data_IF_979833116667
#
_entry.id   IF_979833116667
#
_cell.length_a   1.000
_cell.length_b   1.000
_cell.length_c   1.000
_cell.angle_alpha   90.00
_cell.angle_beta   90.00
_cell.angle_gamma   90.00
#
_symmetry.space_group_name_H-M   'P 1'
#
loop_
_entity.id
_entity.type
_entity.pdbx_description
1 polymer ?
2 non-polymer ?
3 water ?
#
# COMPACT_ATOMS: atom_id res chain seq x y z
N UNK A 3 28.58 -2.47 22.40
CA UNK A 3 27.76 -3.49 21.72
C UNK A 3 27.08 -4.36 22.79
N UNK A 4 25.84 -4.74 22.48
CA UNK A 4 25.10 -5.47 23.50
C UNK A 4 25.62 -6.91 23.56
N UNK A 5 25.65 -7.52 24.76
CA UNK A 5 26.13 -8.90 24.86
C UNK A 5 25.08 -9.93 24.49
N UNK A 6 23.80 -9.50 24.34
CA UNK A 6 22.72 -10.40 24.02
C UNK A 6 22.01 -9.74 22.84
N UNK A 7 21.65 -10.48 21.76
CA UNK A 7 21.20 -9.85 20.53
C UNK A 7 19.80 -9.28 20.35
N UNK A 8 18.86 -9.59 21.19
CA UNK A 8 17.50 -9.21 20.78
C UNK A 8 16.95 -7.89 21.36
N UNK A 9 15.67 -7.63 21.04
CA UNK A 9 14.99 -6.48 21.59
C UNK A 9 14.72 -6.64 23.08
N UNK A 10 14.47 -7.86 23.54
CA UNK A 10 14.12 -8.01 24.96
C UNK A 10 15.30 -7.57 25.85
N UNK A 11 16.52 -7.90 25.47
CA UNK A 11 17.66 -7.41 26.22
C UNK A 11 17.69 -5.88 26.23
N UNK A 12 17.53 -5.28 25.04
CA UNK A 12 17.59 -3.83 24.86
C UNK A 12 16.51 -3.15 25.72
N UNK A 13 15.35 -3.77 25.83
CA UNK A 13 14.24 -3.21 26.57
C UNK A 13 14.58 -3.14 28.06
N UNK A 14 15.55 -3.93 28.53
CA UNK A 14 15.91 -3.88 29.95
C UNK A 14 17.02 -2.87 30.23
N UNK A 15 17.44 -2.12 29.23
CA UNK A 15 18.46 -1.08 29.35
C UNK A 15 17.79 0.25 29.69
N UNK A 16 18.39 0.99 30.65
CA UNK A 16 17.96 2.34 30.91
C UNK A 16 18.40 3.27 29.78
N UNK A 17 17.51 4.21 29.43
CA UNK A 17 17.69 5.12 28.32
C UNK A 17 17.58 6.56 28.83
N UNK A 18 18.13 7.51 28.05
CA UNK A 18 17.99 8.92 28.39
C UNK A 18 17.68 9.72 27.12
N UNK A 19 17.14 10.93 27.29
CA UNK A 19 17.05 11.88 26.18
C UNK A 19 15.66 12.03 25.53
N UNK A 20 14.71 11.14 25.87
CA UNK A 20 13.43 11.03 25.19
C UNK A 20 12.34 11.24 26.23
N UNK A 21 11.37 12.10 25.92
CA UNK A 21 10.23 12.33 26.79
C UNK A 21 8.95 11.97 26.00
N UNK A 22 8.13 11.06 26.54
CA UNK A 22 6.88 10.72 25.87
C UNK A 22 5.91 11.89 25.83
N UNK A 23 5.30 12.04 24.66
CA UNK A 23 4.19 12.96 24.42
C UNK A 23 3.13 12.25 23.58
N UNK A 24 1.89 12.78 23.62
CA UNK A 24 0.82 12.21 22.80
C UNK A 24 -0.12 13.33 22.37
N UNK A 25 -0.34 13.42 21.07
CA UNK A 25 -1.46 14.21 20.54
C UNK A 25 -2.63 13.24 20.39
N UNK A 26 -3.78 13.57 20.98
CA UNK A 26 -4.92 12.66 20.85
C UNK A 26 -6.17 13.51 20.71
N UNK A 27 -7.29 12.84 20.38
CA UNK A 27 -8.59 13.47 20.28
C UNK A 27 -9.31 13.52 21.64
N UNK A 28 -8.62 13.26 22.78
CA UNK A 28 -9.24 13.37 24.09
C UNK A 28 -10.04 14.70 24.22
N UNK A 29 -11.23 14.61 24.83
CA UNK A 29 -12.10 15.77 25.07
C UNK A 29 -11.50 16.59 26.21
N UNK A 30 -10.98 17.80 25.95
CA UNK A 30 -10.32 18.57 27.02
C UNK A 30 -11.28 18.99 28.15
N UNK A 31 -12.60 19.04 27.88
CA UNK A 31 -13.58 19.38 28.90
C UNK A 31 -13.88 18.20 29.81
N UNK A 32 -13.32 16.98 29.55
CA UNK A 32 -13.57 15.87 30.44
C UNK A 32 -14.70 14.93 30.01
N UNK A 33 -15.31 15.21 28.87
CA UNK A 33 -16.55 14.54 28.53
C UNK A 33 -16.33 13.39 27.53
N UNK A 34 -17.36 13.14 26.72
CA UNK A 34 -17.44 11.95 25.88
C UNK A 34 -17.01 12.28 24.48
N UNK A 35 -16.72 13.55 24.14
CA UNK A 35 -16.40 13.92 22.76
C UNK A 35 -14.90 13.74 22.51
N UNK A 36 -14.47 12.47 22.65
CA UNK A 36 -13.07 12.08 22.57
C UNK A 36 -12.62 11.81 21.14
N UNK A 37 -13.17 12.56 20.20
CA UNK A 37 -12.94 12.45 18.77
C UNK A 37 -13.01 13.85 18.17
N UNK A 38 -12.34 14.06 17.03
CA UNK A 38 -12.64 15.17 16.15
C UNK A 38 -13.97 14.87 15.47
N UNK A 39 -14.63 15.94 15.00
CA UNK A 39 -15.96 15.82 14.43
C UNK A 39 -16.03 16.56 13.10
N UNK A 40 -16.78 15.96 12.16
CA UNK A 40 -17.33 16.61 10.97
C UNK A 40 -16.23 17.19 10.09
N UNK A 41 -15.39 16.31 9.56
CA UNK A 41 -14.51 16.68 8.47
C UNK A 41 -15.30 16.45 7.19
N UNK A 42 -15.87 17.54 6.66
CA UNK A 42 -16.87 17.41 5.62
C UNK A 42 -16.19 17.10 4.29
N UNK A 43 -16.94 16.63 3.27
CA UNK A 43 -16.41 16.46 1.93
C UNK A 43 -15.69 17.72 1.41
N UNK A 44 -14.46 17.50 0.92
CA UNK A 44 -13.63 18.56 0.39
C UNK A 44 -12.75 19.24 1.45
N UNK A 45 -12.96 18.98 2.75
CA UNK A 45 -12.23 19.65 3.82
C UNK A 45 -10.96 18.89 4.23
N UNK A 46 -10.01 19.69 4.70
CA UNK A 46 -8.73 19.25 5.27
C UNK A 46 -8.71 19.60 6.75
N UNK A 47 -8.06 18.76 7.56
CA UNK A 47 -7.93 19.01 8.98
C UNK A 47 -6.50 18.60 9.36
N UNK A 48 -5.79 19.53 10.00
CA UNK A 48 -4.54 19.21 10.66
C UNK A 48 -4.86 18.53 11.98
N UNK A 49 -4.43 17.26 12.13
CA UNK A 49 -4.71 16.60 13.38
C UNK A 49 -3.54 16.66 14.36
N UNK A 50 -2.31 16.84 13.84
CA UNK A 50 -1.15 16.96 14.71
C UNK A 50 -0.17 17.96 14.10
N UNK A 51 0.27 18.92 14.93
CA UNK A 51 1.20 19.93 14.49
C UNK A 51 2.19 20.04 15.63
N UNK A 52 3.33 19.38 15.49
CA UNK A 52 4.29 19.22 16.58
C UNK A 52 5.50 20.07 16.27
N UNK A 53 5.88 21.02 17.15
CA UNK A 53 7.11 21.77 16.86
C UNK A 53 8.35 21.00 17.29
N UNK A 54 9.45 21.31 16.61
CA UNK A 54 10.73 20.87 17.10
C UNK A 54 11.06 19.41 16.75
N UNK A 55 11.88 18.80 17.61
CA UNK A 55 12.50 17.53 17.30
C UNK A 55 11.78 16.43 18.08
N UNK A 56 11.58 15.29 17.39
CA UNK A 56 10.91 14.19 18.06
C UNK A 56 10.90 12.99 17.12
N UNK A 57 10.23 11.93 17.60
CA UNK A 57 10.10 10.69 16.84
C UNK A 57 8.71 10.14 17.13
N UNK A 58 7.88 10.06 16.10
CA UNK A 58 6.61 9.35 16.26
C UNK A 58 6.90 7.86 16.44
N UNK A 59 6.28 7.25 17.46
CA UNK A 59 6.56 5.86 17.80
C UNK A 59 5.32 4.96 17.65
N UNK A 60 4.13 5.55 17.45
CA UNK A 60 2.89 4.78 17.40
C UNK A 60 1.78 5.72 16.96
N UNK A 61 0.96 5.25 16.02
CA UNK A 61 -0.24 5.94 15.58
C UNK A 61 -1.40 4.96 15.64
N UNK A 62 -2.52 5.37 16.19
CA UNK A 62 -3.76 4.62 16.14
C UNK A 62 -4.84 5.61 15.65
N UNK A 63 -5.69 5.16 14.72
CA UNK A 63 -6.76 5.96 14.15
C UNK A 63 -7.99 5.06 13.97
N UNK A 64 -9.18 5.63 14.22
CA UNK A 64 -10.40 5.01 13.70
C UNK A 64 -11.38 6.13 13.30
N UNK A 65 -12.33 5.77 12.44
CA UNK A 65 -13.25 6.73 11.84
C UNK A 65 -14.67 6.19 11.83
N UNK A 66 -15.63 7.14 11.89
CA UNK A 66 -17.05 6.88 11.62
C UNK A 66 -17.48 7.81 10.52
N UNK A 67 -18.40 7.40 9.62
CA UNK A 67 -19.07 6.09 9.65
C UNK A 67 -18.22 4.95 9.12
N UNK A 68 -18.84 3.76 9.08
CA UNK A 68 -18.13 2.51 8.81
C UNK A 68 -17.61 2.47 7.39
N UNK A 69 -16.67 1.52 7.11
CA UNK A 69 -16.09 1.47 5.78
C UNK A 69 -17.02 1.26 4.59
N UNK A 70 -18.17 0.63 4.79
CA UNK A 70 -19.15 0.52 3.70
C UNK A 70 -19.91 1.81 3.44
N UNK A 71 -19.72 2.85 4.26
CA UNK A 71 -20.41 4.13 4.09
C UNK A 71 -19.39 5.20 3.69
N UNK A 72 -18.30 5.29 4.46
CA UNK A 72 -17.22 6.24 4.19
C UNK A 72 -16.05 5.45 3.62
N UNK A 73 -15.76 5.69 2.35
CA UNK A 73 -14.74 4.99 1.61
C UNK A 73 -13.37 5.44 2.11
N UNK A 74 -12.65 4.54 2.79
CA UNK A 74 -11.32 4.85 3.30
C UNK A 74 -10.26 4.98 2.21
N UNK A 75 -10.57 4.66 0.96
CA UNK A 75 -9.71 4.94 -0.18
C UNK A 75 -9.91 6.38 -0.64
N UNK A 76 -10.84 7.13 -0.05
CA UNK A 76 -11.07 8.52 -0.47
C UNK A 76 -10.85 9.51 0.66
N UNK A 77 -10.32 9.02 1.79
CA UNK A 77 -9.88 9.87 2.88
C UNK A 77 -8.35 9.78 2.82
N UNK A 78 -7.67 10.93 2.69
CA UNK A 78 -6.23 10.96 2.43
C UNK A 78 -5.49 11.37 3.69
N UNK A 79 -4.39 10.66 3.99
CA UNK A 79 -3.49 11.10 5.04
C UNK A 79 -2.21 11.63 4.40
N UNK A 80 -1.72 12.76 4.96
CA UNK A 80 -0.47 13.33 4.52
C UNK A 80 0.35 13.71 5.76
N UNK A 81 1.67 13.57 5.60
CA UNK A 81 2.60 13.95 6.64
C UNK A 81 3.70 14.76 6.00
N UNK A 82 4.04 15.86 6.71
CA UNK A 82 5.03 16.86 6.36
C UNK A 82 6.06 16.98 7.47
N UNK A 83 7.34 16.85 7.11
CA UNK A 83 8.41 16.94 8.09
C UNK A 83 9.24 18.22 7.86
N UNK A 84 9.82 18.68 8.95
CA UNK A 84 10.88 19.69 8.95
C UNK A 84 10.43 21.03 8.33
N UNK A 85 9.13 21.33 8.44
CA UNK A 85 8.54 22.56 7.91
C UNK A 85 8.46 22.59 6.38
N UNK A 86 8.56 21.46 5.68
CA UNK A 86 8.46 21.43 4.23
C UNK A 86 7.01 21.65 3.81
N UNK A 87 6.86 22.29 2.64
CA UNK A 87 5.54 22.56 2.08
C UNK A 87 4.95 21.31 1.40
N UNK A 88 5.83 20.42 0.96
CA UNK A 88 5.45 19.18 0.29
C UNK A 88 5.33 18.07 1.35
N UNK A 89 4.40 17.12 1.16
CA UNK A 89 4.35 15.91 2.02
C UNK A 89 5.38 14.85 1.64
N UNK A 90 5.87 14.13 2.66
CA UNK A 90 6.73 12.98 2.44
C UNK A 90 5.92 11.68 2.60
N UNK A 91 4.72 11.79 3.15
CA UNK A 91 3.74 10.70 3.22
C UNK A 91 2.48 11.21 2.53
N UNK A 92 2.01 10.47 1.53
CA UNK A 92 0.74 10.82 0.91
C UNK A 92 0.08 9.51 0.44
N UNK A 93 -1.05 9.22 1.02
CA UNK A 93 -1.81 8.04 0.66
C UNK A 93 -3.25 8.18 1.10
N UNK A 94 -4.22 7.55 0.39
CA UNK A 94 -5.49 7.16 1.00
C UNK A 94 -5.25 6.34 2.28
N UNK A 95 -6.04 6.65 3.29
CA UNK A 95 -5.74 6.23 4.64
C UNK A 95 -5.97 4.70 4.78
N UNK A 96 -7.05 4.18 4.19
CA UNK A 96 -7.26 2.72 4.25
C UNK A 96 -6.06 1.96 3.69
N UNK A 97 -5.70 2.22 2.43
CA UNK A 97 -4.57 1.55 1.83
C UNK A 97 -3.26 1.74 2.63
N UNK A 98 -3.05 2.92 3.24
CA UNK A 98 -1.86 3.15 4.04
C UNK A 98 -1.79 2.13 5.17
N UNK A 99 -2.94 1.86 5.79
CA UNK A 99 -3.02 0.92 6.91
C UNK A 99 -3.37 -0.50 6.46
N UNK A 100 -3.19 -0.85 5.18
CA UNK A 100 -3.39 -2.20 4.71
C UNK A 100 -4.87 -2.60 4.69
N UNK A 101 -5.76 -1.65 4.31
CA UNK A 101 -7.16 -1.94 4.04
C UNK A 101 -7.46 -1.49 2.64
N UNK A 102 -7.60 -2.48 1.75
CA UNK A 102 -7.81 -2.16 0.35
C UNK A 102 -9.23 -1.65 0.05
N UNK A 103 -9.30 -0.91 -1.07
CA UNK A 103 -10.60 -0.61 -1.69
C UNK A 103 -11.47 0.13 -0.65
N UNK A 104 -12.72 -0.31 -0.47
CA UNK A 104 -13.58 0.19 0.57
C UNK A 104 -13.92 -0.93 1.57
N UNK A 105 -13.00 -1.91 1.73
CA UNK A 105 -13.23 -3.13 2.48
C UNK A 105 -12.64 -3.05 3.88
N UNK A 106 -12.96 -4.07 4.67
CA UNK A 106 -12.51 -4.12 6.06
C UNK A 106 -12.24 -5.56 6.44
N UNK A 107 -11.12 -5.76 7.17
CA UNK A 107 -10.69 -7.08 7.55
C UNK A 107 -9.57 -6.92 8.58
N UNK A 108 -9.62 -7.74 9.61
CA UNK A 108 -8.50 -7.82 10.55
C UNK A 108 -7.33 -8.53 9.87
N UNK A 109 -6.12 -8.14 10.27
CA UNK A 109 -4.92 -8.92 9.97
C UNK A 109 -3.88 -8.61 11.05
N UNK A 110 -2.67 -9.17 10.90
CA UNK A 110 -1.68 -9.09 11.95
C UNK A 110 -0.28 -8.95 11.40
N UNK A 111 -0.03 -7.94 10.58
CA UNK A 111 1.35 -7.68 10.19
C UNK A 111 2.04 -6.96 11.33
N UNK A 112 3.37 -7.01 11.40
CA UNK A 112 4.04 -6.45 12.56
C UNK A 112 4.00 -4.93 12.56
N UNK A 113 4.51 -4.22 11.53
CA UNK A 113 4.69 -2.77 11.69
C UNK A 113 3.48 -1.88 11.47
N UNK A 114 2.52 -2.38 10.68
CA UNK A 114 1.29 -1.68 10.31
C UNK A 114 0.23 -2.77 10.31
N UNK A 115 -0.93 -2.49 10.88
CA UNK A 115 -1.99 -3.49 10.84
C UNK A 115 -3.35 -2.81 10.96
N UNK A 116 -4.41 -3.56 10.64
CA UNK A 116 -5.77 -3.18 10.92
C UNK A 116 -6.36 -4.23 11.84
N UNK A 117 -7.02 -3.77 12.89
CA UNK A 117 -7.53 -4.67 13.88
C UNK A 117 -8.98 -4.41 14.23
N UNK A 118 -9.47 -5.12 15.26
CA UNK A 118 -10.88 -5.11 15.63
C UNK A 118 -11.41 -3.71 15.96
N UNK A 119 -12.70 -3.48 15.73
CA UNK A 119 -13.70 -4.39 15.21
C UNK A 119 -13.63 -4.52 13.69
N UNK A 120 -13.36 -5.74 13.21
CA UNK A 120 -13.29 -6.13 11.81
C UNK A 120 -12.61 -5.06 10.95
N UNK A 121 -11.34 -4.75 11.25
CA UNK A 121 -10.53 -3.89 10.40
C UNK A 121 -10.76 -2.38 10.54
N UNK A 122 -11.54 -1.94 11.51
CA UNK A 122 -11.73 -0.51 11.66
C UNK A 122 -10.60 0.19 12.43
N UNK A 123 -9.78 -0.57 13.16
CA UNK A 123 -8.70 0.02 13.93
C UNK A 123 -7.45 0.08 13.05
N UNK A 124 -6.86 1.27 12.89
CA UNK A 124 -5.71 1.40 12.01
C UNK A 124 -4.47 1.76 12.86
N UNK A 125 -3.43 0.93 12.80
CA UNK A 125 -2.30 0.99 13.72
C UNK A 125 -0.99 1.03 12.93
N UNK A 126 -0.05 1.92 13.33
CA UNK A 126 1.29 1.96 12.76
C UNK A 126 2.31 2.00 13.90
N UNK A 127 3.33 1.15 13.82
CA UNK A 127 4.51 1.18 14.69
C UNK A 127 5.78 1.62 13.96
N UNK A 128 5.69 2.17 12.74
CA UNK A 128 6.86 2.76 12.12
C UNK A 128 7.35 3.97 12.92
N UNK A 129 8.66 4.03 13.11
CA UNK A 129 9.29 5.17 13.74
C UNK A 129 9.44 6.31 12.71
N UNK A 130 9.03 7.52 13.09
CA UNK A 130 9.04 8.62 12.16
C UNK A 130 9.74 9.83 12.78
N UNK A 131 11.07 9.91 12.59
CA UNK A 131 11.86 11.02 13.17
C UNK A 131 11.58 12.33 12.46
N UNK A 132 11.74 13.44 13.21
CA UNK A 132 11.69 14.77 12.62
C UNK A 132 12.52 15.72 13.53
N UNK A 133 13.20 16.69 12.88
CA UNK A 133 14.06 17.66 13.57
C UNK A 133 13.40 19.04 13.74
N UNK A 134 12.65 19.50 12.74
CA UNK A 134 12.08 20.84 12.77
C UNK A 134 10.59 20.78 12.45
N UNK A 135 9.86 19.97 13.25
CA UNK A 135 8.42 19.88 13.18
C UNK A 135 7.88 18.67 12.42
N UNK A 136 6.63 18.38 12.77
CA UNK A 136 5.84 17.38 12.07
C UNK A 136 4.41 17.89 11.96
N UNK A 137 3.80 17.65 10.79
CA UNK A 137 2.39 17.94 10.62
C UNK A 137 1.71 16.73 9.91
N UNK A 138 0.61 16.30 10.50
CA UNK A 138 -0.24 15.25 9.93
C UNK A 138 -1.61 15.87 9.61
N UNK A 139 -2.01 15.69 8.37
CA UNK A 139 -3.22 16.26 7.80
C UNK A 139 -4.10 15.15 7.25
N UNK A 140 -5.42 15.31 7.39
CA UNK A 140 -6.41 14.42 6.82
C UNK A 140 -7.25 15.21 5.82
N UNK A 141 -7.50 14.67 4.64
CA UNK A 141 -8.37 15.33 3.68
C UNK A 141 -9.49 14.36 3.28
N UNK A 142 -10.75 14.82 3.37
CA UNK A 142 -11.92 14.05 3.00
C UNK A 142 -12.23 14.30 1.52
N UNK A 143 -11.83 13.37 0.64
CA UNK A 143 -12.12 13.43 -0.79
C UNK A 143 -13.30 12.52 -1.14
N UNK A 144 -14.08 12.12 -0.14
CA UNK A 144 -15.26 11.28 -0.37
C UNK A 144 -16.50 12.19 -0.48
N UNK A 145 -17.65 11.61 -0.77
CA UNK A 145 -18.88 12.38 -0.80
C UNK A 145 -19.69 12.24 0.48
N UNK A 146 -19.09 11.71 1.57
CA UNK A 146 -19.78 11.48 2.82
C UNK A 146 -19.01 12.24 3.89
N UNK A 147 -19.72 12.85 4.85
CA UNK A 147 -19.14 13.46 6.04
C UNK A 147 -18.29 12.41 6.79
N UNK A 148 -17.10 12.84 7.22
CA UNK A 148 -16.31 12.10 8.21
C UNK A 148 -16.73 12.56 9.58
N UNK A 149 -17.63 11.77 10.17
CA UNK A 149 -18.40 12.21 11.32
C UNK A 149 -17.54 12.26 12.57
N UNK A 150 -16.77 11.20 12.80
CA UNK A 150 -15.94 11.09 13.98
C UNK A 150 -14.56 10.57 13.58
N UNK A 151 -13.52 11.20 14.13
CA UNK A 151 -12.13 10.85 13.85
C UNK A 151 -11.42 10.76 15.18
N UNK A 152 -11.10 9.53 15.58
CA UNK A 152 -10.43 9.25 16.85
C UNK A 152 -8.97 8.96 16.53
N UNK A 153 -8.05 9.46 17.36
CA UNK A 153 -6.65 9.17 17.10
C UNK A 153 -5.77 9.36 18.34
N UNK A 154 -4.69 8.59 18.35
CA UNK A 154 -3.49 8.82 19.16
C UNK A 154 -2.29 8.94 18.24
N UNK A 155 -1.49 10.02 18.43
CA UNK A 155 -0.19 10.13 17.80
C UNK A 155 0.82 10.21 18.96
N UNK A 156 1.48 9.09 19.26
CA UNK A 156 2.44 8.95 20.33
C UNK A 156 3.84 9.25 19.80
N UNK A 157 4.59 10.09 20.49
CA UNK A 157 5.89 10.47 20.04
C UNK A 157 6.82 10.73 21.21
N UNK A 158 8.11 10.66 20.93
CA UNK A 158 9.15 11.05 21.85
C UNK A 158 9.62 12.46 21.47
N UNK A 159 9.60 13.35 22.46
CA UNK A 159 10.23 14.68 22.30
C UNK A 159 11.71 14.55 22.67
N UNK A 160 12.58 15.27 21.94
CA UNK A 160 13.98 15.29 22.29
C UNK A 160 14.53 16.69 22.06
N UNK A 161 15.58 17.02 22.83
CA UNK A 161 16.24 18.32 22.67
C UNK A 161 17.05 18.39 21.37
N UNK A 162 17.57 17.25 20.92
CA UNK A 162 18.40 17.19 19.74
C UNK A 162 18.21 15.81 19.12
N UNK A 163 17.78 15.81 17.87
CA UNK A 163 17.57 14.55 17.16
C UNK A 163 18.89 13.85 16.96
N UNK A 164 19.03 12.55 17.27
CA UNK A 164 20.21 11.77 16.87
C UNK A 164 20.51 12.01 15.40
N UNK A 165 21.80 12.23 15.09
CA UNK A 165 22.16 12.76 13.79
C UNK A 165 22.12 11.70 12.68
N UNK A 166 21.94 10.44 13.03
CA UNK A 166 21.92 9.40 12.05
C UNK A 166 20.48 9.06 11.62
N UNK A 167 19.47 9.72 12.18
CA UNK A 167 18.08 9.34 11.87
C UNK A 167 17.64 9.93 10.55
N UNK A 168 16.91 9.12 9.77
CA UNK A 168 16.26 9.58 8.56
C UNK A 168 14.83 10.01 8.78
N UNK A 169 14.07 9.96 7.69
CA UNK A 169 12.71 10.47 7.62
C UNK A 169 11.84 9.46 6.87
N UNK A 170 10.68 9.20 7.45
CA UNK A 170 9.73 8.23 6.91
C UNK A 170 8.99 8.84 5.71
N UNK A 171 8.87 8.02 4.66
CA UNK A 171 8.11 8.35 3.46
C UNK A 171 7.16 7.20 3.10
N UNK A 172 6.05 7.56 2.45
CA UNK A 172 5.14 6.57 1.91
C UNK A 172 4.36 7.20 0.76
N UNK A 173 4.08 6.41 -0.25
CA UNK A 173 3.47 6.87 -1.48
C UNK A 173 2.50 5.81 -2.00
N UNK A 174 1.28 6.27 -2.24
CA UNK A 174 0.24 5.50 -2.92
C UNK A 174 0.33 5.73 -4.43
N UNK A 175 0.33 4.64 -5.19
CA UNK A 175 0.23 4.71 -6.64
C UNK A 175 -0.91 3.77 -7.08
N UNK A 176 -1.45 4.01 -8.28
CA UNK A 176 -2.50 3.17 -8.83
C UNK A 176 -2.50 3.32 -10.35
N UNK A 177 -2.78 2.23 -11.06
CA UNK A 177 -2.89 2.27 -12.51
C UNK A 177 -3.85 1.17 -12.96
N UNK A 178 -4.78 1.48 -13.87
CA UNK A 178 -5.42 0.44 -14.65
C UNK A 178 -4.49 0.09 -15.80
N UNK A 179 -3.87 -1.08 -15.75
CA UNK A 179 -2.76 -1.38 -16.61
C UNK A 179 -3.23 -1.73 -18.04
N UNK A 180 -2.32 -1.54 -19.00
CA UNK A 180 -2.62 -1.78 -20.40
C UNK A 180 -2.28 -3.21 -20.78
N UNK A 181 -3.23 -3.93 -21.36
CA UNK A 181 -2.93 -5.20 -21.98
C UNK A 181 -1.95 -5.05 -23.17
N UNK A 182 -1.23 -6.11 -23.46
CA UNK A 182 -0.27 -6.14 -24.56
C UNK A 182 -1.06 -6.01 -25.87
N UNK A 183 -0.43 -5.45 -26.93
CA UNK A 183 -1.13 -5.29 -28.21
C UNK A 183 -1.64 -6.61 -28.82
N UNK A 184 -0.90 -7.71 -28.65
CA UNK A 184 -1.33 -9.02 -29.12
C UNK A 184 -2.39 -9.65 -28.19
N UNK A 185 -2.81 -8.92 -27.15
CA UNK A 185 -3.81 -9.45 -26.21
C UNK A 185 -3.20 -9.96 -24.90
N UNK A 186 -4.05 -10.46 -24.01
CA UNK A 186 -3.56 -10.97 -22.70
C UNK A 186 -3.06 -12.41 -22.86
N UNK A 187 -1.78 -12.58 -23.24
CA UNK A 187 -1.14 -13.84 -23.53
C UNK A 187 -0.66 -14.63 -22.31
N UNK A 188 -1.18 -14.29 -21.11
CA UNK A 188 -0.72 -15.00 -19.94
C UNK A 188 -0.88 -16.51 -20.08
N UNK A 189 0.11 -17.25 -19.55
CA UNK A 189 0.21 -18.70 -19.59
C UNK A 189 0.25 -19.27 -21.03
N UNK A 190 0.47 -18.41 -22.03
CA UNK A 190 0.40 -18.79 -23.44
C UNK A 190 -0.97 -19.37 -23.79
N UNK A 191 -2.01 -18.97 -23.05
CA UNK A 191 -3.34 -19.55 -23.27
C UNK A 191 -3.93 -19.10 -24.61
N UNK A 192 -3.77 -17.83 -25.01
CA UNK A 192 -4.38 -17.38 -26.24
C UNK A 192 -3.37 -17.40 -27.39
N UNK A 193 -2.08 -17.61 -27.09
CA UNK A 193 -1.02 -17.53 -28.10
C UNK A 193 0.34 -17.30 -27.46
N UNK A 194 1.33 -17.03 -28.32
CA UNK A 194 2.73 -16.93 -27.91
C UNK A 194 2.96 -15.71 -27.01
N UNK A 195 3.85 -15.88 -26.02
CA UNK A 195 4.19 -14.81 -25.10
C UNK A 195 5.48 -14.10 -25.51
N UNK A 196 5.49 -12.77 -25.31
CA UNK A 196 6.64 -11.91 -25.58
C UNK A 196 7.67 -11.96 -24.45
N UNK A 197 8.88 -11.44 -24.75
CA UNK A 197 9.90 -11.16 -23.75
C UNK A 197 9.79 -9.72 -23.23
N UNK A 198 10.37 -9.48 -22.03
CA UNK A 198 10.47 -8.16 -21.44
C UNK A 198 11.84 -8.06 -20.78
N UNK A 199 12.83 -7.54 -21.53
CA UNK A 199 14.17 -7.43 -20.98
C UNK A 199 14.39 -6.03 -20.41
N UNK A 200 13.50 -5.06 -20.65
CA UNK A 200 13.77 -3.67 -20.28
C UNK A 200 13.05 -3.26 -19.00
N UNK A 201 11.84 -3.82 -18.78
CA UNK A 201 11.03 -3.31 -17.68
C UNK A 201 10.27 -2.03 -18.02
N UNK A 202 10.30 -1.58 -19.30
CA UNK A 202 9.78 -0.25 -19.60
C UNK A 202 8.28 -0.11 -19.37
N UNK A 203 7.48 -1.17 -19.55
CA UNK A 203 6.05 -1.04 -19.40
C UNK A 203 5.57 -1.59 -18.05
N UNK A 204 6.50 -1.87 -17.14
CA UNK A 204 6.14 -2.32 -15.79
C UNK A 204 5.32 -1.30 -15.02
N UNK A 205 4.58 -1.80 -14.02
CA UNK A 205 3.90 -0.97 -13.06
C UNK A 205 4.90 -0.49 -11.98
N UNK A 206 4.98 0.81 -11.79
CA UNK A 206 5.98 1.36 -10.89
C UNK A 206 5.41 1.56 -9.50
N UNK A 207 6.09 1.01 -8.49
CA UNK A 207 5.61 1.26 -7.13
C UNK A 207 6.52 2.14 -6.28
N UNK A 208 7.71 2.46 -6.76
CA UNK A 208 8.55 3.47 -6.11
C UNK A 208 9.49 4.10 -7.15
N UNK A 209 9.69 5.41 -7.00
CA UNK A 209 10.56 6.18 -7.89
C UNK A 209 11.17 7.32 -7.05
N UNK A 210 12.33 7.05 -6.47
CA UNK A 210 12.89 7.80 -5.35
C UNK A 210 14.26 8.32 -5.77
N UNK A 211 14.48 9.59 -5.44
CA UNK A 211 15.78 10.21 -5.60
C UNK A 211 16.27 10.62 -4.21
N UNK A 212 17.48 10.15 -3.89
CA UNK A 212 18.10 10.41 -2.60
C UNK A 212 18.73 9.15 -2.02
N UNK A 213 19.10 9.28 -0.75
CA UNK A 213 19.72 8.20 -0.02
C UNK A 213 18.68 7.64 0.94
N UNK A 214 18.64 6.31 1.07
CA UNK A 214 17.72 5.75 2.05
C UNK A 214 17.62 4.24 1.95
N UNK A 215 16.47 3.71 2.41
CA UNK A 215 16.24 2.28 2.27
C UNK A 215 14.74 2.00 2.28
N UNK A 216 14.37 1.03 1.46
CA UNK A 216 12.99 0.63 1.25
C UNK A 216 12.56 -0.41 2.29
N UNK A 217 11.36 -0.21 2.88
CA UNK A 217 10.93 -1.03 4.03
C UNK A 217 9.56 -1.71 3.89
N UNK A 218 8.75 -1.43 2.89
CA UNK A 218 7.46 -2.11 2.82
C UNK A 218 6.72 -1.90 1.50
N UNK A 219 5.81 -2.84 1.25
CA UNK A 219 4.90 -2.75 0.12
C UNK A 219 3.59 -3.42 0.48
N UNK A 220 2.50 -2.66 0.31
CA UNK A 220 1.14 -3.17 0.29
C UNK A 220 0.67 -3.15 -1.17
N UNK A 221 0.22 -4.31 -1.66
CA UNK A 221 -0.13 -4.53 -3.05
C UNK A 221 -1.60 -4.90 -3.13
N UNK A 222 -2.37 -4.15 -3.92
CA UNK A 222 -3.80 -4.39 -4.05
C UNK A 222 -4.13 -4.63 -5.52
N UNK A 223 -4.57 -5.83 -5.88
CA UNK A 223 -4.90 -6.13 -7.28
C UNK A 223 -6.39 -6.41 -7.37
N UNK A 224 -7.06 -5.80 -8.35
CA UNK A 224 -8.38 -6.21 -8.77
C UNK A 224 -8.25 -6.76 -10.19
N UNK A 225 -8.34 -8.09 -10.27
CA UNK A 225 -8.11 -8.82 -11.48
C UNK A 225 -9.47 -9.06 -12.16
N UNK A 226 -9.69 -8.60 -13.42
CA UNK A 226 -10.94 -8.81 -14.15
C UNK A 226 -10.99 -10.04 -15.03
N UNK A 227 -10.01 -10.92 -14.88
CA UNK A 227 -9.98 -12.23 -15.48
C UNK A 227 -9.90 -13.30 -14.41
N UNK A 228 -10.38 -14.53 -14.67
CA UNK A 228 -10.10 -15.63 -13.77
C UNK A 228 -8.65 -16.07 -13.79
N UNK A 229 -7.84 -15.68 -14.80
CA UNK A 229 -6.47 -16.14 -14.88
C UNK A 229 -5.63 -15.58 -13.71
N UNK A 230 -4.56 -16.30 -13.41
CA UNK A 230 -3.60 -15.90 -12.39
C UNK A 230 -2.93 -14.59 -12.79
N UNK A 231 -2.97 -13.61 -11.90
CA UNK A 231 -2.55 -12.23 -12.14
C UNK A 231 -1.06 -12.06 -11.91
N UNK A 232 -0.37 -13.07 -11.37
CA UNK A 232 0.86 -12.83 -10.63
C UNK A 232 2.14 -13.40 -11.23
N UNK A 233 2.19 -13.60 -12.56
CA UNK A 233 3.41 -14.12 -13.17
C UNK A 233 4.49 -13.01 -13.29
N UNK A 234 4.13 -11.78 -13.04
CA UNK A 234 5.04 -10.66 -13.29
C UNK A 234 6.20 -10.57 -12.27
N UNK A 235 7.39 -10.26 -12.78
CA UNK A 235 8.62 -10.16 -12.02
C UNK A 235 8.85 -8.76 -11.47
N UNK A 236 9.41 -8.69 -10.27
CA UNK A 236 9.85 -7.42 -9.68
C UNK A 236 11.23 -7.06 -10.27
N UNK A 237 11.43 -5.77 -10.49
CA UNK A 237 12.66 -5.14 -10.96
C UNK A 237 13.00 -3.99 -10.00
N UNK A 238 14.22 -3.96 -9.47
CA UNK A 238 14.71 -2.88 -8.65
C UNK A 238 15.99 -2.32 -9.28
N UNK A 239 15.91 -1.05 -9.65
CA UNK A 239 17.06 -0.30 -10.18
C UNK A 239 17.57 0.61 -9.09
N UNK A 240 18.76 0.29 -8.63
CA UNK A 240 19.44 1.02 -7.58
C UNK A 240 20.51 1.96 -8.20
N UNK A 241 20.46 3.21 -7.75
CA UNK A 241 21.55 4.16 -7.96
C UNK A 241 21.76 4.41 -9.45
N UNK A 242 20.69 4.37 -10.24
CA UNK A 242 20.72 4.74 -11.64
C UNK A 242 21.35 3.70 -12.54
N UNK A 243 21.59 2.49 -12.05
CA UNK A 243 22.14 1.45 -12.88
C UNK A 243 21.20 1.21 -14.08
N UNK A 244 21.84 0.84 -15.21
CA UNK A 244 21.16 0.66 -16.48
C UNK A 244 20.39 -0.67 -16.45
N UNK A 245 21.02 -1.71 -15.88
CA UNK A 245 20.38 -3.01 -15.71
C UNK A 245 20.00 -3.21 -14.24
N UNK A 246 18.77 -3.68 -13.99
CA UNK A 246 18.29 -3.82 -12.61
C UNK A 246 19.15 -4.84 -11.89
N UNK A 247 19.62 -4.51 -10.68
CA UNK A 247 20.49 -5.41 -9.96
C UNK A 247 19.65 -6.39 -9.17
N UNK A 248 18.35 -6.07 -8.89
CA UNK A 248 17.52 -7.11 -8.26
C UNK A 248 16.36 -7.44 -9.20
N UNK A 249 16.33 -8.69 -9.64
CA UNK A 249 15.31 -9.19 -10.53
C UNK A 249 14.65 -10.40 -9.89
N UNK A 250 13.32 -10.38 -9.93
CA UNK A 250 12.52 -11.46 -9.35
C UNK A 250 11.99 -12.41 -10.41
N UNK A 251 11.03 -13.26 -10.00
CA UNK A 251 10.57 -14.37 -10.84
C UNK A 251 9.05 -14.38 -10.99
N UNK A 252 8.34 -13.66 -10.11
CA UNK A 252 6.88 -13.67 -10.07
C UNK A 252 6.40 -12.83 -8.90
N UNK A 253 5.10 -12.56 -8.88
CA UNK A 253 4.52 -11.67 -7.89
C UNK A 253 4.28 -12.38 -6.56
N UNK A 254 3.72 -13.59 -6.58
CA UNK A 254 3.61 -14.35 -5.34
C UNK A 254 5.01 -14.58 -4.78
N UNK A 255 6.00 -14.82 -5.67
CA UNK A 255 7.38 -15.10 -5.32
C UNK A 255 7.99 -13.92 -4.54
N UNK A 256 7.79 -12.69 -5.02
CA UNK A 256 8.23 -11.48 -4.33
C UNK A 256 7.63 -11.43 -2.91
N UNK A 257 6.39 -11.89 -2.79
CA UNK A 257 5.70 -11.87 -1.51
C UNK A 257 5.95 -13.14 -0.71
N UNK A 258 7.04 -13.89 -1.03
CA UNK A 258 7.46 -15.01 -0.22
C UNK A 258 6.46 -16.19 -0.28
N UNK A 259 5.79 -16.34 -1.42
CA UNK A 259 4.80 -17.40 -1.62
C UNK A 259 5.01 -18.02 -2.99
N UNK A 260 4.22 -19.05 -3.28
CA UNK A 260 4.55 -19.86 -4.45
C UNK A 260 3.31 -20.53 -5.02
N UNK A 261 3.31 -20.69 -6.36
CA UNK A 261 2.33 -21.51 -7.07
C UNK A 261 0.91 -20.94 -6.99
N UNK A 262 0.79 -19.65 -7.29
CA UNK A 262 -0.49 -19.02 -7.57
C UNK A 262 -1.43 -19.23 -6.37
N UNK A 263 -1.03 -18.86 -5.14
CA UNK A 263 -1.87 -19.10 -3.96
C UNK A 263 -3.01 -18.10 -3.91
N UNK A 264 -4.09 -18.51 -3.23
CA UNK A 264 -5.23 -17.65 -2.98
C UNK A 264 -5.85 -18.07 -1.66
N UNK A 265 -4.98 -18.21 -0.67
CA UNK A 265 -5.42 -18.57 0.69
C UNK A 265 -4.96 -17.50 1.70
N UNK A 266 -5.85 -17.15 2.63
CA UNK A 266 -5.50 -16.17 3.63
C UNK A 266 -4.35 -16.71 4.47
N UNK A 267 -3.39 -15.85 4.78
CA UNK A 267 -2.17 -16.30 5.45
C UNK A 267 -1.52 -15.10 6.14
N UNK A 268 -0.97 -15.32 7.36
CA UNK A 268 -0.35 -14.25 8.14
C UNK A 268 1.03 -14.65 8.67
N UNK A 269 2.05 -13.88 8.31
CA UNK A 269 3.37 -13.90 8.92
C UNK A 269 3.66 -12.44 9.31
N UNK A 270 4.47 -12.19 10.36
CA UNK A 270 4.78 -10.80 10.71
C UNK A 270 5.26 -9.91 9.55
N UNK A 271 6.02 -10.49 8.63
CA UNK A 271 6.67 -9.76 7.55
C UNK A 271 6.02 -9.97 6.19
N UNK A 272 5.07 -10.89 6.02
CA UNK A 272 4.44 -11.00 4.72
C UNK A 272 3.09 -11.74 4.89
N UNK A 273 2.20 -11.60 3.92
CA UNK A 273 0.94 -12.26 4.04
C UNK A 273 -0.09 -11.84 3.02
N UNK A 274 -1.23 -12.55 3.05
CA UNK A 274 -2.39 -12.34 2.21
C UNK A 274 -3.57 -12.10 3.14
N UNK A 275 -3.90 -10.85 3.46
CA UNK A 275 -5.01 -10.61 4.38
C UNK A 275 -6.40 -10.61 3.75
N UNK A 276 -6.43 -10.54 2.42
CA UNK A 276 -7.70 -10.56 1.67
C UNK A 276 -7.45 -11.31 0.39
N UNK A 277 -8.19 -12.44 0.20
CA UNK A 277 -8.03 -13.22 -1.03
C UNK A 277 -9.34 -13.23 -1.82
N UNK A 278 -9.24 -13.63 -3.10
CA UNK A 278 -10.33 -13.32 -4.02
C UNK A 278 -11.59 -14.11 -3.75
N UNK A 279 -11.44 -15.35 -3.27
CA UNK A 279 -12.67 -16.13 -2.95
C UNK A 279 -13.67 -16.20 -4.10
N UNK A 280 -13.21 -16.54 -5.29
CA UNK A 280 -14.08 -16.69 -6.45
C UNK A 280 -13.35 -17.61 -7.42
N UNK A 281 -13.91 -17.84 -8.61
CA UNK A 281 -13.32 -18.64 -9.64
C UNK A 281 -11.91 -18.11 -9.98
N UNK A 282 -10.97 -19.03 -10.16
CA UNK A 282 -9.58 -18.69 -10.44
C UNK A 282 -9.12 -17.59 -9.49
N UNK A 283 -8.62 -16.51 -10.06
CA UNK A 283 -8.09 -15.39 -9.30
C UNK A 283 -8.90 -14.12 -9.58
N UNK A 284 -10.14 -14.31 -10.08
CA UNK A 284 -11.01 -13.20 -10.40
C UNK A 284 -11.34 -12.44 -9.12
N UNK A 285 -11.25 -11.12 -9.15
CA UNK A 285 -11.65 -10.27 -8.05
C UNK A 285 -10.43 -9.70 -7.34
N UNK A 286 -10.51 -9.55 -6.02
CA UNK A 286 -9.55 -8.69 -5.31
C UNK A 286 -8.65 -9.52 -4.42
N UNK A 287 -7.36 -9.16 -4.44
CA UNK A 287 -6.35 -9.74 -3.59
C UNK A 287 -5.49 -8.63 -3.00
N UNK A 288 -5.20 -8.72 -1.68
CA UNK A 288 -4.26 -7.85 -1.02
C UNK A 288 -3.09 -8.69 -0.50
N UNK A 289 -1.87 -8.28 -0.87
CA UNK A 289 -0.65 -8.94 -0.42
C UNK A 289 0.27 -7.89 0.20
N UNK A 290 1.01 -8.29 1.26
CA UNK A 290 1.99 -7.37 1.86
C UNK A 290 3.32 -8.09 2.08
N UNK A 291 4.42 -7.26 2.04
CA UNK A 291 5.72 -7.68 2.52
C UNK A 291 6.40 -6.46 3.15
N UNK A 292 6.95 -6.67 4.34
CA UNK A 292 7.74 -5.65 5.03
C UNK A 292 9.18 -6.13 5.07
N UNK A 293 10.10 -5.19 4.81
CA UNK A 293 11.51 -5.44 4.66
C UNK A 293 12.18 -4.81 5.87
N UNK A 294 12.05 -5.53 6.99
CA UNK A 294 12.46 -5.03 8.29
C UNK A 294 13.85 -5.58 8.61
N UNK A 295 14.03 -6.89 8.47
CA UNK A 295 15.34 -7.50 8.64
C UNK A 295 16.19 -7.25 7.41
N UNK A 296 15.51 -7.02 6.26
CA UNK A 296 16.11 -7.05 4.93
C UNK A 296 15.74 -5.83 4.10
N UNK A 297 15.96 -4.60 4.65
CA UNK A 297 15.65 -3.39 3.86
C UNK A 297 16.51 -3.29 2.60
N UNK A 298 16.00 -2.58 1.59
CA UNK A 298 16.74 -2.40 0.34
C UNK A 298 17.37 -1.01 0.39
N UNK A 299 18.69 -0.97 0.55
CA UNK A 299 19.44 0.27 0.60
C UNK A 299 19.64 0.89 -0.78
N UNK A 300 19.76 2.21 -0.80
CA UNK A 300 20.19 2.91 -2.02
C UNK A 300 20.86 4.21 -1.55
N UNK A 301 21.83 4.68 -2.34
CA UNK A 301 22.61 5.86 -1.99
C UNK A 301 22.17 7.08 -2.79
N UNK A 302 21.69 6.88 -4.03
CA UNK A 302 21.31 7.96 -4.93
C UNK A 302 19.89 7.87 -5.46
N UNK A 303 19.37 6.65 -5.67
CA UNK A 303 18.03 6.53 -6.23
C UNK A 303 17.60 5.07 -6.16
N UNK A 304 16.26 4.90 -6.21
CA UNK A 304 15.65 3.59 -6.35
C UNK A 304 14.40 3.73 -7.22
N UNK A 305 14.37 2.95 -8.27
CA UNK A 305 13.14 2.80 -9.03
C UNK A 305 12.77 1.33 -9.01
N UNK A 306 11.57 1.02 -8.50
CA UNK A 306 11.16 -0.36 -8.27
C UNK A 306 9.80 -0.52 -8.96
N UNK A 307 9.69 -1.64 -9.68
CA UNK A 307 8.56 -1.87 -10.54
C UNK A 307 8.26 -3.36 -10.60
N UNK A 308 7.10 -3.70 -11.15
CA UNK A 308 6.72 -5.10 -11.29
C UNK A 308 5.97 -5.27 -12.61
N UNK A 309 6.19 -6.38 -13.28
CA UNK A 309 5.40 -6.65 -14.47
C UNK A 309 3.92 -6.85 -14.07
N UNK A 310 2.96 -6.37 -14.87
CA UNK A 310 1.52 -6.66 -14.68
C UNK A 310 1.15 -7.82 -15.60
N UNK A 311 1.28 -9.02 -15.08
CA UNK A 311 1.33 -10.24 -15.84
C UNK A 311 2.69 -10.44 -16.47
N UNK A 312 2.96 -11.65 -16.95
CA UNK A 312 4.21 -11.91 -17.64
C UNK A 312 4.38 -10.94 -18.81
N UNK A 313 5.56 -10.26 -18.85
CA UNK A 313 5.79 -9.22 -19.86
C UNK A 313 4.66 -8.23 -20.00
N UNK A 314 3.99 -7.83 -18.88
CA UNK A 314 3.02 -6.76 -18.89
C UNK A 314 1.85 -7.01 -19.86
N UNK A 315 1.39 -8.26 -19.93
CA UNK A 315 0.33 -8.61 -20.89
C UNK A 315 -1.07 -8.33 -20.37
N UNK A 316 -1.27 -8.20 -19.03
CA UNK A 316 -2.60 -8.14 -18.43
C UNK A 316 -3.11 -6.73 -18.17
N UNK A 317 -4.42 -6.55 -18.28
CA UNK A 317 -5.13 -5.46 -17.70
C UNK A 317 -5.50 -5.82 -16.25
N UNK A 318 -4.97 -5.06 -15.28
CA UNK A 318 -5.23 -5.20 -13.85
C UNK A 318 -5.47 -3.81 -13.30
N UNK A 319 -6.34 -3.68 -12.31
CA UNK A 319 -6.38 -2.48 -11.51
C UNK A 319 -5.43 -2.72 -10.36
N UNK A 320 -4.24 -2.10 -10.41
CA UNK A 320 -3.20 -2.33 -9.44
C UNK A 320 -3.05 -1.06 -8.62
N UNK A 321 -3.00 -1.20 -7.29
CA UNK A 321 -2.63 -0.08 -6.45
C UNK A 321 -1.63 -0.57 -5.41
N UNK A 322 -0.75 0.35 -4.97
CA UNK A 322 0.31 -0.01 -4.04
C UNK A 322 0.52 1.15 -3.06
N UNK A 323 0.92 0.82 -1.83
CA UNK A 323 1.58 1.81 -0.98
C UNK A 323 2.98 1.28 -0.73
N UNK A 324 3.95 2.14 -1.00
CA UNK A 324 5.35 1.84 -0.74
C UNK A 324 5.80 2.66 0.45
N UNK A 325 6.66 2.05 1.29
CA UNK A 325 7.13 2.68 2.52
C UNK A 325 8.66 2.63 2.50
N UNK A 326 9.29 3.73 2.93
CA UNK A 326 10.73 3.81 2.92
C UNK A 326 11.21 4.95 3.81
N UNK A 327 12.53 4.95 4.06
CA UNK A 327 13.20 6.06 4.74
C UNK A 327 14.17 6.75 3.78
N UNK A 328 14.37 8.06 3.99
CA UNK A 328 15.45 8.79 3.31
C UNK A 328 16.24 9.59 4.33
N UNK A 329 17.41 10.07 3.89
CA UNK A 329 18.30 10.80 4.79
C UNK A 329 17.72 12.15 5.17
N UNK A 330 16.80 12.68 4.36
CA UNK A 330 16.10 13.93 4.66
C UNK A 330 14.69 13.79 4.14
N UNK A 331 13.84 14.77 4.47
CA UNK A 331 12.47 14.76 3.99
C UNK A 331 12.40 15.24 2.54
N UNK A 332 11.90 14.37 1.66
CA UNK A 332 11.87 14.55 0.21
C UNK A 332 10.44 14.52 -0.31
N UNK A 333 10.18 15.16 -1.48
CA UNK A 333 8.85 15.11 -2.08
C UNK A 333 8.64 13.75 -2.74
N UNK A 334 7.39 13.55 -3.17
CA UNK A 334 6.91 12.30 -3.73
C UNK A 334 6.58 12.48 -5.20
N UNK A 335 6.40 11.39 -5.96
CA UNK A 335 5.82 11.51 -7.32
C UNK A 335 4.38 11.94 -7.23
N UNK A 336 3.79 12.32 -8.38
CA UNK A 336 2.40 12.73 -8.45
C UNK A 336 1.45 11.68 -7.87
N UNK A 337 0.38 12.19 -7.24
CA UNK A 337 -0.67 11.34 -6.70
C UNK A 337 -1.59 10.92 -7.82
N UNK A 338 -2.06 9.65 -7.87
CA UNK A 338 -3.20 9.34 -8.74
C UNK A 338 -4.41 10.23 -8.46
N UNK A 339 -5.16 10.56 -9.52
CA UNK A 339 -6.36 11.37 -9.37
C UNK A 339 -7.48 10.58 -8.68
N UNK A 340 -8.50 11.29 -8.17
CA UNK A 340 -9.71 10.68 -7.62
C UNK A 340 -10.35 9.72 -8.65
N UNK A 341 -10.25 10.07 -9.93
CA UNK A 341 -10.77 9.28 -11.03
C UNK A 341 -10.04 7.93 -11.16
N UNK A 342 -8.70 7.92 -11.10
CA UNK A 342 -7.93 6.68 -11.10
C UNK A 342 -8.30 5.79 -9.89
N UNK A 343 -8.63 6.38 -8.75
CA UNK A 343 -8.96 5.66 -7.52
C UNK A 343 -10.40 5.12 -7.46
N UNK A 344 -11.22 5.45 -8.47
CA UNK A 344 -12.58 4.96 -8.47
C UNK A 344 -12.59 3.41 -8.42
N UNK A 345 -13.47 2.88 -7.56
CA UNK A 345 -13.59 1.44 -7.39
C UNK A 345 -14.12 0.86 -8.69
N UNK A 346 -13.57 -0.26 -9.12
CA UNK A 346 -14.06 -0.94 -10.31
C UNK A 346 -15.11 -1.94 -9.89
N UNK A 347 -16.13 -2.16 -10.73
CA UNK A 347 -17.13 -3.19 -10.43
C UNK A 347 -16.51 -4.58 -10.55
N UNK A 348 -16.96 -5.46 -9.65
CA UNK A 348 -16.61 -6.85 -9.80
C UNK A 348 -17.17 -7.36 -11.12
N UNK A 349 -16.35 -8.11 -11.85
CA UNK A 349 -16.82 -8.86 -13.00
C UNK A 349 -17.87 -9.88 -12.48
N UNK A 350 -19.02 -9.90 -13.13
CA UNK A 350 -20.19 -10.63 -12.60
C UNK A 350 -20.66 -11.68 -13.63
N UNK A 351 -21.74 -12.39 -13.24
CA UNK A 351 -22.25 -13.48 -14.05
C UNK A 351 -22.73 -12.99 -15.43
N UNK A 352 -23.57 -11.93 -15.53
CA UNK A 352 -23.96 -11.43 -16.86
C UNK A 352 -22.75 -11.05 -17.70
N UNK A 353 -21.71 -10.44 -17.09
CA UNK A 353 -20.52 -10.09 -17.83
C UNK A 353 -19.87 -11.30 -18.47
N UNK A 354 -19.64 -12.39 -17.71
CA UNK A 354 -18.97 -13.56 -18.21
C UNK A 354 -19.82 -14.32 -19.26
N UNK A 355 -21.15 -14.32 -19.09
CA UNK A 355 -22.04 -14.90 -20.09
C UNK A 355 -21.95 -14.10 -21.41
N UNK A 356 -21.75 -12.81 -21.32
CA UNK A 356 -21.48 -11.98 -22.50
C UNK A 356 -20.14 -12.33 -23.10
N UNK A 357 -19.11 -12.63 -22.29
CA UNK A 357 -17.87 -13.13 -22.85
C UNK A 357 -18.14 -14.39 -23.66
N UNK A 358 -18.82 -15.35 -23.01
CA UNK A 358 -19.14 -16.62 -23.64
C UNK A 358 -19.84 -16.40 -25.02
N UNK A 359 -20.70 -15.41 -25.09
CA UNK A 359 -21.49 -15.16 -26.30
C UNK A 359 -20.55 -14.70 -27.43
N UNK A 360 -19.62 -13.78 -27.13
CA UNK A 360 -18.68 -13.32 -28.14
C UNK A 360 -17.76 -14.46 -28.56
N UNK A 361 -17.35 -15.33 -27.61
CA UNK A 361 -16.57 -16.50 -27.88
C UNK A 361 -17.31 -17.47 -28.83
N UNK A 362 -18.61 -17.71 -28.56
CA UNK A 362 -19.42 -18.58 -29.42
C UNK A 362 -19.46 -18.01 -30.86
N UNK A 363 -19.67 -16.70 -30.96
CA UNK A 363 -19.67 -16.04 -32.28
C UNK A 363 -18.37 -16.31 -33.01
N UNK A 364 -17.24 -16.12 -32.31
CA UNK A 364 -15.96 -16.25 -32.98
C UNK A 364 -15.56 -17.68 -33.26
N UNK A 365 -16.10 -18.68 -32.55
CA UNK A 365 -15.85 -20.07 -32.78
C UNK A 365 -16.83 -20.67 -33.82
N UNK A 366 -17.76 -19.86 -34.30
CA UNK A 366 -18.62 -20.28 -35.42
C UNK A 366 -20.05 -20.63 -35.02
N UNK A 367 -20.40 -20.51 -33.71
CA UNK A 367 -21.79 -20.57 -33.28
C UNK A 367 -22.49 -21.93 -33.52
N UNK A 368 -21.79 -23.04 -33.56
CA UNK A 368 -22.44 -24.33 -33.48
C UNK A 368 -23.32 -24.35 -32.21
N UNK A 369 -24.53 -24.90 -32.33
CA UNK A 369 -25.51 -24.78 -31.26
C UNK A 369 -25.14 -25.65 -30.05
N UNK A 370 -24.17 -26.55 -30.17
CA UNK A 370 -23.69 -27.37 -29.06
C UNK A 370 -22.23 -27.09 -28.67
N UNK A 371 -21.73 -25.89 -28.96
CA UNK A 371 -20.43 -25.49 -28.39
C UNK A 371 -20.49 -25.61 -26.85
N UNK A 372 -19.53 -26.35 -26.32
CA UNK A 372 -19.42 -26.56 -24.88
C UNK A 372 -18.81 -25.34 -24.19
N UNK A 373 -17.66 -24.87 -24.69
CA UNK A 373 -16.99 -23.74 -24.06
C UNK A 373 -15.47 -23.88 -23.98
N UNK A 374 -14.92 -25.01 -24.41
CA UNK A 374 -13.50 -25.30 -24.36
C UNK A 374 -12.88 -25.42 -25.76
N UNK A 375 -13.70 -25.44 -26.81
CA UNK A 375 -13.22 -25.74 -28.17
C UNK A 375 -12.21 -24.69 -28.64
N UNK A 376 -11.19 -25.19 -29.35
CA UNK A 376 -10.10 -24.40 -29.91
C UNK A 376 -10.42 -24.10 -31.38
N UNK A 377 -9.86 -23.05 -32.03
CA UNK A 377 -10.02 -22.90 -33.49
C UNK A 377 -9.18 -23.99 -34.20
#
# INVERSE_FOLDING_TARGET
MGQNPVPGTMYELSQMKNGMRNRRISSNDPAGGVLDHLSDIRPGEKRIIADIPGSGIINHIWITMAPEPHVLNRSDVIIRMYWDGNAYPSVESPIGPFFGQGWNERYNYSALPITAGPANGTSMVSYFSMPFAQGARIEIENQSDVNLEKFYFYVDYYETKKLPTDLGRFHAWYNQELTEAAPEGETEWAVIGKQDNNTTGDRNYVFADIKGKGHFVGLNYYVHCPSPIWYGEGDDFWFIDGEEEASLLGTGTEDLFNTSWCPKEAYSHPYFGYPRVNNDVGWLGRTHIYRFFIEDPVFFQKSLKASIEHGHANNLTLDLATVAYWYQSEACPLPPAPSKEVRKLKPFINVPDMHRWRHEWRKNRGEDSKLWGNEMPK
#
